data_IF_662151602423
#
_entry.id   IF_662151602423
#
_cell.length_a   1.000
_cell.length_b   1.000
_cell.length_c   1.000
_cell.angle_alpha   90.00
_cell.angle_beta   90.00
_cell.angle_gamma   90.00
#
_symmetry.space_group_name_H-M   'P 1'
#
loop_
_entity.id
_entity.type
_entity.pdbx_description
1 polymer ?
#
# COMPACT_ATOMS: atom_id res chain seq x y z
N UNK A 1 1.63 20.79 -7.40
CA UNK A 1 0.95 19.49 -7.65
C UNK A 1 -0.46 19.91 -8.93
N UNK A 2 -1.12 20.65 -8.36
CA UNK A 2 -2.16 21.47 -9.45
C UNK A 2 -1.86 21.93 -10.42
N UNK A 3 -0.68 22.40 -11.24
CA UNK A 3 -0.56 23.07 -12.72
C UNK A 3 0.71 22.40 -13.15
N UNK A 4 2.03 21.77 -12.22
CA UNK A 4 2.77 21.41 -13.04
C UNK A 4 3.18 19.99 -12.94
N UNK A 5 2.06 19.10 -12.44
CA UNK A 5 2.87 17.68 -12.47
C UNK A 5 2.77 16.82 -13.37
N UNK A 6 4.05 16.27 -13.77
CA UNK A 6 4.19 15.56 -14.90
C UNK A 6 3.07 14.01 -15.09
N UNK A 7 2.12 14.16 -15.53
CA UNK A 7 0.45 13.45 -15.29
C UNK A 7 1.14 11.95 -16.39
N UNK A 8 1.91 11.94 -16.92
CA UNK A 8 2.40 10.74 -17.65
C UNK A 8 3.30 9.63 -16.79
N UNK A 9 4.29 10.88 -16.07
CA UNK A 9 4.97 10.21 -14.92
C UNK A 9 4.65 9.62 -13.77
N UNK A 10 3.33 10.18 -13.37
CA UNK A 10 2.87 10.25 -12.16
C UNK A 10 1.63 8.58 -12.45
N UNK A 11 0.89 8.17 -13.72
CA UNK A 11 0.77 7.09 -14.21
C UNK A 11 1.75 6.15 -13.88
N UNK A 12 2.78 5.90 -14.68
CA UNK A 12 3.83 5.39 -14.79
C UNK A 12 4.28 5.13 -12.83
N UNK A 13 4.07 5.96 -12.32
CA UNK A 13 4.64 5.80 -11.00
C UNK A 13 3.50 4.86 -10.25
N UNK A 14 2.63 5.09 -10.65
CA UNK A 14 1.37 4.31 -9.93
C UNK A 14 1.39 2.88 -10.33
N UNK A 15 1.64 2.52 -11.09
CA UNK A 15 1.55 1.51 -12.07
C UNK A 15 2.97 0.32 -11.33
N UNK A 16 3.64 1.35 -11.73
CA UNK A 16 5.45 0.73 -10.65
C UNK A 16 5.49 0.51 -9.44
N UNK A 17 4.76 1.22 -8.57
CA UNK A 17 4.26 1.00 -6.90
C UNK A 17 3.16 -0.25 -6.67
N UNK A 18 2.13 0.04 -7.54
CA UNK A 18 1.36 -1.51 -7.52
C UNK A 18 1.78 -2.63 -7.76
N UNK A 19 2.78 -2.67 -9.00
CA UNK A 19 3.39 -4.03 -9.29
C UNK A 19 5.15 -4.48 -8.20
N UNK A 20 5.30 -3.37 -7.94
CA UNK A 20 6.29 -3.77 -7.09
C UNK A 20 5.85 -3.90 -5.76
N UNK A 21 5.08 -3.42 -5.22
CA UNK A 21 3.96 -3.65 -4.41
C UNK A 21 3.19 -5.36 -4.11
N UNK A 22 3.02 -5.73 -5.12
CA UNK A 22 2.49 -7.37 -5.66
C UNK A 22 3.57 -8.11 -5.21
N UNK A 23 4.80 -7.78 -5.66
CA UNK A 23 6.02 -8.59 -6.04
C UNK A 23 6.84 -8.67 -4.55
N UNK A 24 6.46 -7.50 -3.78
CA UNK A 24 7.29 -7.72 -2.14
C UNK A 24 6.21 -8.16 -1.37
N UNK A 25 4.90 -8.46 -1.82
CA UNK A 25 4.00 -9.71 -1.08
C UNK A 25 4.10 -11.18 -1.50
N UNK A 26 4.43 -11.69 -2.40
CA UNK A 26 5.27 -12.77 -3.49
C UNK A 26 6.05 -12.98 -2.37
N UNK A 27 7.13 -12.15 -2.52
CA UNK A 27 8.45 -12.68 -1.70
C UNK A 27 8.20 -12.64 0.05
N UNK A 28 7.07 -12.03 0.64
CA UNK A 28 6.78 -12.40 2.06
C UNK A 28 7.63 -10.84 2.97
N UNK A 29 7.66 -9.87 2.35
CA UNK A 29 8.66 -8.65 2.82
C UNK A 29 7.18 -7.74 2.95
N UNK A 30 6.02 -7.70 4.18
CA UNK A 30 5.02 -6.77 3.88
C UNK A 30 4.96 -5.51 4.23
N UNK A 31 6.38 -4.91 4.83
CA UNK A 31 6.38 -3.84 5.29
C UNK A 31 7.03 -2.54 4.14
N UNK A 32 8.00 -3.52 3.50
CA UNK A 32 8.41 -2.65 1.87
C UNK A 32 7.44 -3.03 1.15
N UNK A 33 6.25 -3.88 1.25
CA UNK A 33 5.15 -3.54 0.27
C UNK A 33 4.03 -2.50 0.53
N UNK A 34 3.74 -2.53 2.17
CA UNK A 34 3.21 -1.22 2.69
C UNK A 34 3.45 0.26 2.19
N UNK A 35 4.90 0.29 1.75
CA UNK A 35 5.90 1.53 1.62
C UNK A 35 5.35 1.65 0.25
N UNK A 36 4.78 1.10 -1.29
CA UNK A 36 4.63 1.25 -2.21
C UNK A 36 3.10 0.99 -2.07
N UNK A 37 2.59 0.82 -1.43
CA UNK A 37 0.87 0.97 -1.14
C UNK A 37 1.00 2.75 -0.77
N UNK A 38 1.34 3.22 -0.35
CA UNK A 38 1.81 4.46 1.19
C UNK A 38 1.92 5.54 -0.83
N UNK A 39 2.88 5.03 -1.37
CA UNK A 39 3.38 6.07 -2.75
C UNK A 39 2.26 5.79 -3.91
N UNK A 40 1.87 4.69 -4.57
CA UNK A 40 1.07 4.62 -4.96
C UNK A 40 -0.94 5.52 -4.41
N UNK A 41 -1.06 5.54 -3.15
CA UNK A 41 -2.20 5.93 -2.55
C UNK A 41 -1.37 7.64 -2.39
N UNK A 42 -0.65 8.22 -2.97
CA UNK A 42 -0.47 9.54 -2.47
C UNK A 42 -0.38 9.71 -4.24
N UNK A 43 0.92 8.87 -5.06
CA UNK A 43 0.25 9.16 -6.30
C UNK A 43 -0.96 9.44 -6.96
N UNK A 44 -2.08 8.69 -6.69
CA UNK A 44 -3.32 8.99 -7.21
C UNK A 44 -3.80 10.06 -6.51
N UNK A 45 -3.82 10.54 -5.72
CA UNK A 45 -4.13 11.84 -4.81
C UNK A 45 -3.42 12.91 -5.92
N UNK A 46 -2.33 12.74 -6.35
CA UNK A 46 -1.88 13.81 -7.50
C UNK A 46 -2.01 13.61 -8.85
N UNK A 47 -2.65 12.61 -8.95
CA UNK A 47 -3.19 12.88 -10.50
C UNK A 47 -4.46 13.27 -10.66
N UNK A 48 -5.54 12.85 -9.36
CA UNK A 48 -6.70 13.37 -9.15
C UNK A 48 -7.07 14.56 -9.03
N UNK A 49 -5.78 15.19 -7.86
CA UNK A 49 -5.83 16.78 -7.98
C UNK A 49 -5.38 17.30 -9.53
N UNK A 50 -4.72 16.53 -9.94
CA UNK A 50 -4.36 17.21 -11.48
C UNK A 50 -6.06 17.00 -12.42
N UNK A 51 -6.82 16.64 -12.03
CA UNK A 51 -8.00 16.14 -12.84
C UNK A 51 -7.56 15.27 -13.85
N UNK A 52 -6.26 14.77 -13.79
CA UNK A 52 -5.92 13.69 -15.04
C UNK A 52 -6.78 12.41 -15.15
N UNK A 53 -7.85 12.04 -14.07
CA UNK A 53 -8.67 10.87 -13.80
C UNK A 53 -10.21 11.54 -13.93
N UNK A 54 -10.86 10.74 -14.78
CA UNK A 54 -12.35 10.83 -14.55
C UNK A 54 -12.97 10.36 -13.34
N UNK A 55 -14.35 10.09 -13.49
CA UNK A 55 -15.02 10.18 -12.03
C UNK A 55 -15.01 8.28 -11.45
N UNK A 56 -15.16 8.07 -12.79
CA UNK A 56 -15.08 6.20 -13.37
C UNK A 56 -13.46 5.63 -13.16
N UNK A 57 -12.44 6.19 -13.22
CA UNK A 57 -11.53 5.96 -13.23
C UNK A 57 -10.74 6.37 -11.95
N UNK A 58 -11.41 7.32 -11.33
CA UNK A 58 -11.14 7.51 -9.68
C UNK A 58 -11.64 6.39 -8.81
N UNK A 59 -12.33 5.81 -9.24
CA UNK A 59 -13.20 4.81 -8.44
C UNK A 59 -12.40 3.43 -8.53
N UNK A 60 -12.19 3.28 -9.85
CA UNK A 60 -10.99 1.88 -10.00
C UNK A 60 -9.54 1.87 -9.41
N UNK A 61 -8.98 3.34 -9.54
CA UNK A 61 -7.60 3.95 -8.60
C UNK A 61 -8.09 3.77 -7.20
N UNK A 62 -9.06 3.91 -6.56
CA UNK A 62 -9.74 3.57 -5.29
C UNK A 62 -9.84 2.09 -4.80
N UNK A 63 -10.33 1.17 -5.36
CA UNK A 63 -10.60 -0.33 -5.83
C UNK A 63 -8.90 -0.96 -5.52
N UNK A 64 -7.99 -0.48 -6.68
CA UNK A 64 -6.48 -0.72 -6.85
C UNK A 64 -5.92 -0.61 -5.30
N UNK A 65 -5.83 0.64 -4.42
CA UNK A 65 -5.24 0.96 -3.86
C UNK A 65 -5.74 0.14 -2.66
N UNK A 66 -6.84 -0.09 -2.55
CA UNK A 66 -7.54 -1.12 -1.16
C UNK A 66 -6.95 -2.14 -1.13
N UNK A 67 -7.49 -2.53 -2.34
CA UNK A 67 -6.71 -4.22 -2.96
C UNK A 67 -5.52 -4.65 -2.50
N UNK A 68 -4.32 -3.43 -2.80
CA UNK A 68 -3.05 -3.53 -1.99
C UNK A 68 -2.89 -3.76 -0.86
N UNK A 69 -3.94 -2.56 0.10
CA UNK A 69 -3.54 -2.76 1.37
C UNK A 69 -3.93 -3.35 1.81
N UNK A 70 -5.29 -4.51 1.41
CA UNK A 70 -5.70 -5.54 2.25
C UNK A 70 -4.37 -6.69 2.28
N UNK A 71 -4.60 -6.94 1.05
CA UNK A 71 -3.62 -8.01 0.54
C UNK A 71 -2.40 -7.88 1.79
N UNK A 72 -1.60 -6.58 1.79
CA UNK A 72 -0.30 -6.71 2.82
C UNK A 72 -0.72 -6.42 3.81
N UNK A 73 -2.12 -6.42 4.35
CA UNK A 73 -2.28 -6.67 5.82
C UNK A 73 -2.55 -8.34 6.07
N UNK A 74 -2.97 -8.78 5.10
CA UNK A 74 -2.86 -9.97 5.12
C UNK A 74 -1.79 -10.70 5.17
N UNK A 75 -0.53 -10.37 4.37
CA UNK A 75 0.59 -10.81 4.31
C UNK A 75 1.38 -10.64 5.72
N UNK A 76 1.10 -9.56 6.28
CA UNK A 76 1.63 -8.85 7.70
C UNK A 76 0.92 -9.80 8.72
N UNK A 77 -0.21 -10.56 8.92
CA UNK A 77 -0.83 -10.93 9.64
C UNK A 77 -0.14 -12.40 9.41
N UNK A 78 0.36 -12.97 7.97
CA UNK A 78 0.86 -14.74 7.90
C UNK A 78 2.17 -14.43 8.76
N UNK A 79 3.13 -13.35 8.66
CA UNK A 79 4.14 -13.17 8.77
C UNK A 79 3.94 -13.06 10.26
N UNK A 80 3.43 -12.10 10.92
CA UNK A 80 3.24 -12.27 12.42
C UNK A 80 3.24 -13.55 13.34
N UNK A 81 2.25 -14.65 12.14
CA UNK A 81 1.60 -15.67 12.72
C UNK A 81 2.64 -16.41 13.07
N UNK A 82 3.20 -16.62 11.47
CA UNK A 82 4.13 -17.74 11.40
C UNK A 82 5.43 -17.60 12.90
N UNK A 83 5.81 -16.22 13.56
CA UNK A 83 6.84 -15.46 14.05
C UNK A 83 5.92 -16.30 15.67
N UNK A 84 4.47 -16.64 15.60
CA UNK A 84 4.02 -16.81 17.32
C UNK A 84 3.55 -15.34 17.90
N UNK A 85 3.41 -14.38 17.25
CA UNK A 85 3.30 -12.70 17.50
C UNK A 85 3.97 -12.51 18.77
N UNK A 86 4.74 -12.41 18.43
CA UNK A 86 6.00 -12.11 19.55
C UNK A 86 5.70 -10.77 20.38
N UNK A 87 5.41 -9.82 19.94
CA UNK A 87 4.53 -8.48 20.62
C UNK A 87 3.55 -8.88 21.38
N UNK A 88 2.50 -9.71 21.07
CA UNK A 88 1.34 -10.16 21.96
C UNK A 88 1.68 -10.83 23.35
N UNK A 89 2.77 -12.09 23.35
CA UNK A 89 3.52 -12.02 24.82
C UNK A 89 4.58 -11.16 25.40
N UNK A 90 5.01 -10.69 24.83
CA UNK A 90 5.35 -9.17 25.08
C UNK A 90 4.49 -8.52 26.03
N UNK A 91 3.33 -8.00 25.98
CA UNK A 91 2.22 -7.37 26.56
C UNK A 91 1.72 -8.30 27.76
N UNK A 92 1.56 -9.52 27.65
CA UNK A 92 1.33 -10.90 28.98
C UNK A 92 1.93 -10.09 29.89
N UNK A 93 3.36 -10.33 29.40
CA UNK A 93 4.70 -10.49 30.60
C UNK A 93 4.62 -8.92 31.28
N UNK A 94 4.46 -8.08 30.31
CA UNK A 94 4.18 -7.08 30.93
C UNK A 94 3.31 -6.24 32.12
N UNK A 95 1.93 -6.90 31.83
CA UNK A 95 0.71 -6.75 32.27
C UNK A 95 0.37 -7.58 33.88
N UNK A 96 1.09 -8.78 34.02
CA UNK A 96 1.71 -9.49 35.12
C UNK A 96 2.98 -9.07 36.09
N UNK A 97 3.39 -8.17 36.15
CA UNK A 97 4.38 -7.66 36.70
C UNK A 97 3.94 -6.64 37.60
#
# INVERSE_FOLDING_TARGET
NFEHADVNYLFGHFDQCEKESKQLIELGLPLPAYEQVLKASHTFNLLDARHAISVTERQRYILRVRGLARDVAQAYYDARERLGFPMLKATEEAANG
#
